data_IF_192865731777
#
_entry.id   IF_192865731777
#
_cell.length_a   1.000
_cell.length_b   1.000
_cell.length_c   1.000
_cell.angle_alpha   90.00
_cell.angle_beta   90.00
_cell.angle_gamma   90.00
#
_symmetry.space_group_name_H-M   'P 1'
#
loop_
_entity.id
_entity.type
_entity.pdbx_description
1 polymer ?
#
# COMPACT_ATOMS: atom_id res chain seq x y z
N UNK A 1 -11.51 12.14 -6.55
CA UNK A 1 -11.96 11.90 -7.53
C UNK A 1 -13.06 12.96 -7.59
N UNK A 2 -13.46 13.41 -6.70
CA UNK A 2 -15.20 14.89 -7.21
C UNK A 2 -14.47 15.81 -7.57
N UNK A 3 -13.16 16.26 -7.00
CA UNK A 3 -12.48 17.51 -7.91
C UNK A 3 -12.19 17.35 -9.27
N UNK A 4 -11.99 15.87 -10.18
CA UNK A 4 -11.72 15.48 -11.31
C UNK A 4 -13.11 15.89 -12.14
N UNK A 5 -14.50 14.91 -11.20
CA UNK A 5 -15.52 14.90 -11.62
C UNK A 5 -16.01 16.45 -12.01
N UNK A 6 -16.05 17.40 -10.97
CA UNK A 6 -16.24 18.37 -10.81
C UNK A 6 -15.38 19.90 -12.00
N UNK A 7 -14.57 19.07 -12.71
CA UNK A 7 -13.57 19.60 -13.97
C UNK A 7 -12.82 20.69 -12.72
N UNK A 8 -12.45 20.79 -11.84
CA UNK A 8 -11.66 21.37 -10.65
C UNK A 8 -10.24 21.28 -11.06
N UNK A 9 -10.18 20.05 -11.64
CA UNK A 9 -8.92 19.44 -11.63
C UNK A 9 -8.88 18.78 -12.72
N UNK A 10 -7.66 18.58 -13.96
CA UNK A 10 -7.67 17.72 -15.15
C UNK A 10 -6.72 16.71 -14.94
N UNK A 11 -6.06 16.18 -13.97
CA UNK A 11 -5.05 15.59 -13.91
C UNK A 11 -5.42 15.00 -11.99
N UNK A 12 -5.86 13.36 -12.16
CA UNK A 12 -5.79 12.92 -10.68
C UNK A 12 -4.85 11.93 -10.43
N UNK A 13 -3.90 11.90 -9.16
CA UNK A 13 -3.13 10.68 -9.03
C UNK A 13 -4.00 10.15 -7.56
N UNK A 14 -4.10 8.60 -8.11
CA UNK A 14 -4.74 8.08 -7.14
C UNK A 14 -4.68 5.93 -7.39
N UNK A 15 -5.02 5.63 -6.37
CA UNK A 15 -5.02 3.90 -6.59
C UNK A 15 -6.34 3.29 -6.66
N UNK A 16 -7.58 4.44 -6.80
CA UNK A 16 -8.71 4.00 -7.23
C UNK A 16 -9.03 3.86 -8.86
N UNK A 17 -9.30 3.13 -9.35
CA UNK A 17 -9.66 2.78 -10.94
C UNK A 17 -11.09 3.52 -10.96
N UNK A 18 -10.94 4.20 -12.40
CA UNK A 18 -11.94 4.75 -12.45
C UNK A 18 -13.04 3.98 -13.20
N UNK A 19 -14.51 4.32 -12.53
CA UNK A 19 -16.03 3.48 -12.46
C UNK A 19 -16.20 3.37 -13.73
N UNK A 20 -17.19 2.47 -14.51
CA UNK A 20 -18.35 2.91 -15.72
C UNK A 20 -18.78 3.88 -15.66
N UNK A 21 -19.27 4.71 -13.94
CA UNK A 21 -20.24 6.03 -13.85
C UNK A 21 -19.54 6.97 -14.23
N UNK A 22 -18.50 7.05 -13.10
CA UNK A 22 -17.55 8.47 -13.18
C UNK A 22 -16.70 8.45 -14.57
N UNK A 23 -16.83 7.92 -15.26
CA UNK A 23 -16.45 7.74 -17.33
C UNK A 23 -17.54 8.40 -17.70
N UNK A 24 -18.67 7.94 -17.44
CA UNK A 24 -19.79 8.45 -18.31
C UNK A 24 -20.00 9.85 -17.26
N UNK A 25 -20.14 10.16 -16.36
CA UNK A 25 -20.23 11.88 -15.88
C UNK A 25 -18.97 12.52 -16.27
N UNK A 26 -17.77 12.32 -17.15
CA UNK A 26 -16.84 12.65 -17.21
C UNK A 26 -17.01 13.12 -19.08
N UNK A 27 -17.49 11.96 -19.78
CA UNK A 27 -18.46 12.08 -21.17
C UNK A 27 -19.23 13.11 -21.37
N UNK A 28 -19.98 12.92 -20.92
CA UNK A 28 -21.36 13.78 -20.72
C UNK A 28 -21.35 15.43 -20.15
N UNK A 29 -19.66 15.47 -19.76
CA UNK A 29 -19.25 17.07 -19.62
C UNK A 29 -17.92 17.55 -20.68
N UNK A 30 -18.25 16.40 -21.38
CA UNK A 30 -17.54 17.20 -22.99
C UNK A 30 -15.76 16.42 -22.78
N UNK A 31 -14.91 15.80 -21.73
CA UNK A 31 -13.87 15.62 -22.15
C UNK A 31 -13.79 14.29 -21.57
N UNK A 32 -13.06 13.30 -22.96
CA UNK A 32 -12.94 12.41 -22.99
C UNK A 32 -12.02 11.74 -22.15
N UNK A 33 -12.45 10.93 -20.80
CA UNK A 33 -11.39 10.79 -19.94
C UNK A 33 -10.46 9.74 -20.48
N UNK A 34 -9.11 9.67 -20.09
CA UNK A 34 -7.93 9.03 -20.05
C UNK A 34 -7.63 8.10 -18.77
N UNK A 35 -7.43 7.05 -18.70
CA UNK A 35 -6.59 6.46 -17.68
C UNK A 35 -5.32 6.18 -18.14
N UNK A 36 -4.16 5.79 -17.43
CA UNK A 36 -2.77 5.51 -17.01
C UNK A 36 -2.68 4.83 -16.28
N UNK A 37 -2.42 3.73 -16.03
CA UNK A 37 -1.31 3.18 -14.72
C UNK A 37 -0.42 3.24 -15.17
N UNK A 38 0.13 3.67 -13.61
CA UNK A 38 1.72 4.29 -13.83
C UNK A 38 2.90 3.87 -13.00
N UNK A 39 2.18 2.84 -12.04
CA UNK A 39 3.00 2.13 -10.99
C UNK A 39 2.21 0.82 -9.88
N UNK A 40 2.61 0.33 -8.61
CA UNK A 40 2.13 -0.41 -7.78
C UNK A 40 2.60 -0.47 -7.11
N UNK A 41 1.66 0.02 -5.69
CA UNK A 41 2.54 0.01 -4.68
C UNK A 41 2.05 -1.09 -3.70
N UNK A 42 2.68 -0.97 -2.49
CA UNK A 42 2.22 -2.63 -1.71
C UNK A 42 1.69 -1.85 -0.34
N UNK A 43 0.78 -2.64 0.34
CA UNK A 43 0.44 -2.28 1.36
C UNK A 43 0.98 -2.90 2.37
N UNK A 44 1.48 -2.65 3.21
CA UNK A 44 2.30 -2.54 4.48
C UNK A 44 1.54 -3.04 5.44
N UNK A 45 1.86 -3.77 6.48
CA UNK A 45 1.80 -3.47 7.82
C UNK A 45 2.75 -3.70 8.51
N UNK A 46 2.71 -2.90 10.01
CA UNK A 46 3.99 -2.71 10.56
C UNK A 46 3.96 -2.92 11.78
N UNK A 47 4.35 -3.57 12.44
CA UNK A 47 4.41 -3.68 13.94
C UNK A 47 5.81 -3.35 15.26
N UNK A 48 5.79 -3.01 16.23
CA UNK A 48 6.70 -2.14 17.05
C UNK A 48 7.87 -3.35 16.87
N UNK A 49 9.58 -2.99 16.76
CA UNK A 49 10.08 -3.89 17.04
C UNK A 49 10.38 -4.93 18.01
N UNK A 50 9.80 -4.42 19.12
CA UNK A 50 9.51 -5.35 20.14
C UNK A 50 8.66 -6.21 20.04
N UNK A 51 7.43 -6.42 19.03
CA UNK A 51 6.70 -7.43 18.93
C UNK A 51 7.27 -9.23 18.11
N UNK A 52 7.14 -9.89 18.54
CA UNK A 52 7.66 -11.55 18.42
C UNK A 52 6.60 -11.77 16.87
N UNK A 53 5.79 -11.19 16.75
CA UNK A 53 4.49 -11.45 15.92
C UNK A 53 4.70 -10.72 14.42
N UNK A 54 5.91 -10.76 13.47
CA UNK A 54 6.31 -10.38 12.65
C UNK A 54 5.65 -11.22 11.05
N UNK A 55 5.46 -12.32 10.86
CA UNK A 55 4.79 -13.12 9.95
C UNK A 55 3.13 -13.59 10.01
N UNK A 56 2.50 -13.00 9.18
CA UNK A 56 1.10 -12.88 9.61
C UNK A 56 0.10 -13.46 8.04
N UNK A 57 -0.77 -14.14 8.67
CA UNK A 57 -1.38 -14.49 7.57
C UNK A 57 -2.93 -13.71 6.58
N UNK A 58 -2.55 -13.84 5.11
CA UNK A 58 -3.53 -13.03 4.44
C UNK A 58 -4.95 -12.79 5.70
N UNK A 59 -5.35 -14.15 5.97
CA UNK A 59 -6.74 -14.68 6.61
C UNK A 59 -6.58 -13.62 8.41
N UNK A 60 -5.71 -13.72 8.90
CA UNK A 60 -5.00 -13.20 9.78
C UNK A 60 -5.10 -11.48 10.14
N UNK A 61 -4.25 -10.74 9.06
CA UNK A 61 -4.92 -9.61 8.31
C UNK A 61 -6.53 -9.29 8.77
N UNK A 62 -6.91 -10.26 7.87
CA UNK A 62 -8.65 -9.81 7.20
C UNK A 62 -9.43 -10.12 8.90
N UNK A 63 -9.09 -11.52 9.74
CA UNK A 63 -10.15 -11.27 10.99
C UNK A 63 -9.70 -10.09 12.37
N UNK A 64 -8.22 -9.77 12.13
CA UNK A 64 -7.88 -8.10 13.02
C UNK A 64 -8.58 -7.39 12.34
N UNK A 65 -8.72 -6.98 11.22
CA UNK A 65 -9.84 -5.93 10.67
C UNK A 65 -11.18 -5.55 11.00
N UNK A 66 -11.85 -7.34 10.73
CA UNK A 66 -12.75 -7.19 11.53
C UNK A 66 -13.63 -7.52 12.52
N UNK A 67 -12.76 -7.30 13.49
CA UNK A 67 -12.13 -7.47 15.13
C UNK A 67 -12.43 -8.78 15.66
N UNK A 68 -12.53 -9.75 14.93
CA UNK A 68 -12.50 -11.26 14.83
C UNK A 68 -11.34 -11.62 15.87
N UNK A 69 -10.07 -11.06 15.95
CA UNK A 69 -8.67 -11.47 16.26
C UNK A 69 -8.56 -9.74 17.29
N UNK A 70 -8.94 -9.56 18.47
CA UNK A 70 -8.71 -8.19 18.78
C UNK A 70 -7.24 -8.05 20.19
N UNK A 71 -6.61 -9.16 20.03
CA UNK A 71 -5.43 -9.53 21.19
C UNK A 71 -4.76 -10.11 20.27
N UNK A 72 -3.01 -9.67 21.03
CA UNK A 72 -2.30 -10.67 19.93
C UNK A 72 -2.23 -11.90 20.65
N UNK A 73 -2.69 -12.34 21.59
CA UNK A 73 -2.37 -13.60 22.29
C UNK A 73 -3.22 -14.47 21.59
N UNK A 74 -4.47 -14.21 21.01
CA UNK A 74 -5.32 -15.02 19.87
C UNK A 74 -4.53 -15.54 18.33
N UNK A 75 -3.60 -14.55 18.11
CA UNK A 75 -2.84 -14.62 17.24
C UNK A 75 -1.06 -15.85 17.81
N UNK A 76 -0.48 -15.43 18.51
CA UNK A 76 0.21 -16.17 19.68
C UNK A 76 -0.02 -16.16 20.61
N UNK A 77 -0.14 -17.36 21.40
CA UNK A 77 -0.49 -17.36 22.94
C UNK A 77 0.69 -16.97 23.71
N UNK A 78 1.91 -17.22 23.18
CA UNK A 78 3.03 -16.25 23.86
C UNK A 78 3.26 -14.98 24.24
N UNK A 79 2.23 -14.09 23.14
CA UNK A 79 2.63 -12.67 22.95
C UNK A 79 1.42 -12.22 23.77
N UNK A 80 2.20 -11.24 24.59
CA UNK A 80 1.23 -10.63 25.70
C UNK A 80 0.82 -8.97 25.83
N UNK A 81 1.34 -8.66 24.46
CA UNK A 81 1.08 -6.99 24.18
C UNK A 81 -0.16 -6.65 24.62
N UNK A 82 -1.59 -7.26 24.52
CA UNK A 82 -2.72 -7.13 24.95
C UNK A 82 -4.07 -6.82 23.84
N UNK A 83 -4.50 -5.54 23.63
CA UNK A 83 -5.35 -5.40 22.69
C UNK A 83 -4.54 -4.87 21.48
N UNK A 84 -4.95 -5.28 20.18
CA UNK A 84 -4.51 -4.64 18.85
C UNK A 84 -4.95 -3.53 18.84
N UNK A 85 -4.23 -2.44 18.52
CA UNK A 85 -4.46 -1.34 17.89
C UNK A 85 -3.87 -1.39 16.44
N UNK A 86 -5.16 -1.27 15.63
CA UNK A 86 -4.98 -1.00 14.44
C UNK A 86 -5.00 0.79 14.08
N UNK A 87 -3.67 1.14 13.17
CA UNK A 87 -3.13 2.52 12.93
C UNK A 87 -3.37 2.92 11.38
N UNK A 88 -4.38 3.81 10.84
CA UNK A 88 -4.15 4.69 9.64
C UNK A 88 -3.85 5.49 9.08
N UNK A 89 -2.97 6.31 8.37
CA UNK A 89 -2.76 7.46 8.30
C UNK A 89 -3.88 8.75 8.30
N UNK A 90 -4.98 8.42 7.64
CA UNK A 90 -6.02 9.23 8.00
C UNK A 90 -7.21 8.35 7.37
N UNK A 91 -8.37 9.38 7.94
CA UNK A 91 -10.35 8.62 7.59
C UNK A 91 -10.27 8.42 6.55
N UNK A 92 -9.91 9.23 5.74
CA UNK A 92 -9.96 9.32 3.92
C UNK A 92 -9.14 8.75 3.19
N UNK A 93 -8.04 7.91 3.87
CA UNK A 93 -6.94 8.10 3.02
C UNK A 93 -7.48 6.63 2.06
N UNK A 94 -6.55 6.77 1.07
CA UNK A 94 -6.55 5.58 -0.11
C UNK A 94 -6.26 4.61 0.50
N UNK A 95 -5.56 4.10 1.18
CA UNK A 95 -4.76 2.95 2.81
C UNK A 95 -6.30 2.37 2.81
N UNK A 96 -7.35 3.31 3.36
CA UNK A 96 -8.33 2.68 4.23
C UNK A 96 -9.27 2.22 3.21
N UNK A 97 -9.38 3.17 2.20
CA UNK A 97 -9.99 2.20 0.72
C UNK A 97 -9.82 1.11 0.30
N UNK A 98 -8.42 1.24 -0.30
CA UNK A 98 -8.10 -0.19 -0.56
C UNK A 98 -8.45 -1.62 0.74
N UNK A 99 -8.27 -0.86 1.79
CA UNK A 99 -8.59 -2.33 2.80
C UNK A 99 -9.50 -2.96 2.70
N UNK A 100 -10.70 -1.66 3.10
CA UNK A 100 -11.87 -1.42 2.81
C UNK A 100 -12.59 -2.22 1.58
N UNK A 101 -12.49 -1.74 0.39
CA UNK A 101 -12.71 -2.54 -0.89
C UNK A 101 -12.04 -3.43 -1.06
N UNK A 102 -11.11 -4.05 -1.39
CA UNK A 102 -9.92 -4.94 -2.08
C UNK A 102 -9.64 -6.00 -0.91
N UNK A 103 -9.42 -5.78 0.61
CA UNK A 103 -9.13 -7.13 1.73
C UNK A 103 -10.63 -7.21 2.42
N UNK A 104 -11.41 -6.40 2.34
CA UNK A 104 -12.64 -6.79 3.22
C UNK A 104 -13.79 -6.92 2.34
N UNK A 105 -13.57 -6.97 1.00
CA UNK A 105 -14.81 -7.19 -0.02
C UNK A 105 -16.11 -6.40 0.19
N UNK A 106 -15.76 -4.69 0.58
CA UNK A 106 -16.61 -3.75 0.66
C UNK A 106 -17.16 -3.60 1.99
N UNK A 107 -16.55 -4.70 3.03
CA UNK A 107 -17.06 -4.62 4.56
C UNK A 107 -16.55 -3.31 5.13
N UNK A 108 -17.31 -3.25 6.05
CA UNK A 108 -16.80 -1.77 7.20
C UNK A 108 -15.44 -2.48 8.03
N UNK A 109 -14.08 -1.72 8.48
CA UNK A 109 -13.73 -2.42 9.55
C UNK A 109 -14.49 -2.36 10.90
N UNK A 110 -14.15 -3.25 11.94
CA UNK A 110 -15.50 -4.03 12.97
C UNK A 110 -14.06 -3.90 13.85
N UNK A 111 -12.65 -3.66 13.98
CA UNK A 111 -11.98 -3.23 14.81
C UNK A 111 -12.51 -2.01 15.91
N UNK A 112 -12.20 -2.17 17.07
CA UNK A 112 -12.51 -1.60 18.16
C UNK A 112 -11.67 -0.54 18.15
N UNK A 113 -10.10 -0.84 18.35
CA UNK A 113 -8.84 -0.08 18.58
C UNK A 113 -8.72 0.75 17.34
N UNK A 114 -9.31 1.11 16.61
CA UNK A 114 -8.74 2.16 15.59
C UNK A 114 -8.30 3.76 15.78
N UNK A 115 -6.83 3.74 15.55
CA UNK A 115 -6.32 4.87 15.45
C UNK A 115 -6.15 5.75 13.73
N UNK A 116 -6.61 6.56 13.58
CA UNK A 116 -6.42 7.87 12.74
C UNK A 116 -5.02 8.51 13.44
N UNK A 117 -3.76 8.59 12.86
CA UNK A 117 -2.77 9.35 12.63
C UNK A 117 -2.90 10.86 11.64
N UNK A 118 -1.79 11.75 11.74
CA UNK A 118 -2.48 12.44 10.82
C UNK A 118 -1.89 12.16 8.85
N UNK A 119 -0.66 11.36 8.98
CA UNK A 119 -0.13 11.29 7.76
C UNK A 119 0.87 9.94 7.69
N UNK A 120 1.13 9.15 7.36
CA UNK A 120 2.11 7.77 7.02
C UNK A 120 3.49 7.88 7.94
N UNK A 121 3.91 9.30 7.92
CA UNK A 121 5.30 9.35 8.90
C UNK A 121 4.22 9.23 10.52
N UNK A 122 3.56 9.64 10.57
CA UNK A 122 3.00 9.60 11.89
C UNK A 122 2.46 8.26 12.66
N UNK A 123 2.10 7.36 11.52
CA UNK A 123 1.86 6.09 11.81
C UNK A 123 3.11 5.37 12.30
N UNK A 124 4.21 5.57 11.45
CA UNK A 124 5.72 4.74 11.85
C UNK A 124 5.96 5.29 13.56
N UNK A 125 5.81 6.59 13.53
CA UNK A 125 6.37 6.89 14.82
C UNK A 125 5.21 6.51 15.91
N UNK A 126 4.14 6.55 15.81
CA UNK A 126 3.08 5.59 16.70
C UNK A 126 3.24 4.24 16.99
N UNK A 127 3.70 3.63 15.48
CA UNK A 127 3.47 1.90 15.96
C UNK A 127 5.16 1.36 16.58
N UNK A 128 6.64 2.86 16.09
CA UNK A 128 7.38 2.52 17.19
C UNK A 128 7.47 2.70 18.58
N UNK A 129 6.36 3.27 19.40
CA UNK A 129 6.30 3.64 20.19
C UNK A 129 5.14 2.96 21.38
N UNK A 130 4.35 2.64 20.26
CA UNK A 130 3.00 1.53 20.57
C UNK A 130 3.06 0.14 20.45
N UNK A 131 3.84 -0.85 21.48
CA UNK A 131 4.00 -1.76 21.34
C UNK A 131 2.99 -2.99 21.42
N UNK A 132 1.64 -2.20 21.03
CA UNK A 132 0.55 -3.25 20.36
C UNK A 132 -0.42 -2.90 19.70
N UNK A 133 0.24 -1.93 18.73
CA UNK A 133 -0.04 -1.29 17.50
C UNK A 133 0.58 -1.96 16.31
N UNK A 134 -0.39 -2.37 15.64
CA UNK A 134 -0.05 -2.50 13.83
C UNK A 134 -0.71 -1.26 13.15
N UNK A 135 0.35 -0.77 12.34
CA UNK A 135 -0.08 0.37 11.28
C UNK A 135 -0.15 -0.54 9.63
N UNK A 136 -1.42 0.15 8.73
CA UNK A 136 -1.25 0.01 7.85
C UNK A 136 -1.16 1.39 7.03
N UNK A 137 0.04 1.27 6.05
CA UNK A 137 0.81 2.53 5.09
C UNK A 137 1.31 1.74 3.76
N UNK A 138 1.58 3.03 2.18
CA UNK A 138 1.72 2.35 1.31
C UNK A 138 3.44 2.38 2.13
N UNK A 139 4.03 0.92 0.97
CA UNK A 139 5.17 0.58 1.26
C UNK A 139 6.82 1.62 1.14
N UNK A 140 6.17 2.34 0.20
CA UNK A 140 7.15 3.40 -0.41
C UNK A 140 7.45 4.16 0.64
N UNK A 141 6.71 4.58 2.04
CA UNK A 141 7.01 5.51 3.11
C UNK A 141 7.99 4.48 4.14
N UNK A 142 8.33 3.14 3.62
CA UNK A 142 9.48 2.44 4.65
C UNK A 142 10.37 2.36 3.92
N UNK A 143 11.10 2.74 2.73
CA UNK A 143 12.02 2.51 2.33
C UNK A 143 13.38 3.47 3.13
N UNK A 144 14.00 3.04 3.28
CA UNK A 144 15.31 3.64 3.54
C UNK A 144 15.82 4.32 2.52
N UNK A 145 16.10 5.93 2.49
CA UNK A 145 16.27 6.73 1.47
C UNK A 145 18.16 6.75 1.16
N UNK A 146 18.68 5.99 2.54
CA UNK A 146 20.51 5.78 2.33
C UNK A 146 20.56 4.60 1.36
N UNK A 147 19.65 3.95 1.37
CA UNK A 147 19.91 2.97 0.44
C UNK A 147 19.27 2.81 -1.02
N UNK A 148 20.28 3.77 -1.85
CA UNK A 148 20.49 3.66 -3.30
C UNK A 148 19.30 2.63 -4.30
N UNK A 149 19.24 1.80 -4.05
CA UNK A 149 18.67 0.63 -4.49
C UNK A 149 17.10 0.05 -4.16
N UNK A 150 16.88 0.74 -2.92
CA UNK A 150 15.42 0.61 -2.36
C UNK A 150 15.35 -0.83 -2.34
N UNK A 151 16.64 -1.75 -1.64
CA UNK A 151 16.12 -2.86 -1.32
C UNK A 151 15.97 -3.21 0.39
N UNK A 152 15.90 -2.45 1.10
CA UNK A 152 15.97 -2.08 2.54
C UNK A 152 14.80 -1.26 2.96
N UNK A 153 14.48 -2.16 4.57
CA UNK A 153 13.22 -0.87 4.74
C UNK A 153 13.79 -0.34 6.01
N UNK A 154 12.85 1.01 6.52
CA UNK A 154 13.58 1.68 7.59
C UNK A 154 13.76 0.74 9.03
N UNK A 155 13.78 0.73 9.47
CA UNK A 155 14.60 0.12 11.08
C UNK A 155 14.11 0.36 12.53
N UNK A 156 13.15 1.25 12.63
CA UNK A 156 12.39 1.70 13.68
C UNK A 156 11.26 1.11 13.91
N UNK A 157 10.57 0.41 13.02
CA UNK A 157 9.88 -0.94 12.69
C UNK A 157 10.16 -1.99 11.89
N UNK A 158 9.14 -2.97 12.50
CA UNK A 158 9.28 -4.02 11.91
C UNK A 158 8.27 -4.00 10.66
N UNK A 159 8.69 -4.49 9.63
CA UNK A 159 7.71 -4.84 8.63
C UNK A 159 7.35 -5.88 8.79
N UNK A 160 5.69 -6.43 8.30
CA UNK A 160 5.00 -7.71 8.36
C UNK A 160 5.29 -8.44 7.36
N UNK A 161 6.06 -9.71 7.49
CA UNK A 161 5.76 -10.54 5.94
C UNK A 161 4.37 -11.52 6.12
N UNK A 162 3.70 -11.25 4.93
CA UNK A 162 2.13 -11.67 4.84
C UNK A 162 2.35 -12.93 3.85
N UNK A 163 1.68 -14.19 4.53
CA UNK A 163 1.73 -15.52 4.30
C UNK A 163 0.37 -15.44 3.18
N UNK A 164 0.17 -15.89 2.18
CA UNK A 164 -1.00 -16.60 1.52
C UNK A 164 -1.49 -18.12 2.02
N UNK A 165 -0.32 -18.51 2.89
CA UNK A 165 -0.77 -19.86 3.25
C UNK A 165 -1.77 -19.70 4.32
N UNK A 166 -2.49 -21.00 5.07
CA UNK A 166 -3.07 -21.22 6.50
C UNK A 166 -2.37 -20.59 7.17
N UNK A 167 -0.97 -21.13 7.40
CA UNK A 167 -0.52 -21.20 8.49
C UNK A 167 0.90 -19.92 8.29
N UNK A 168 1.68 -18.59 8.40
CA UNK A 168 2.63 -17.95 8.55
C UNK A 168 3.65 -18.90 9.03
N UNK A 169 4.86 -18.61 7.81
CA UNK A 169 6.17 -19.09 8.58
C UNK A 169 7.13 -18.08 7.82
N UNK A 170 8.42 -17.98 8.33
CA UNK A 170 9.66 -17.22 6.92
C UNK A 170 9.66 -17.45 5.90
N UNK A 171 9.46 -18.87 5.81
CA UNK A 171 10.17 -19.32 4.44
C UNK A 171 8.28 -18.84 3.61
N UNK A 172 7.60 -18.96 3.75
CA UNK A 172 6.46 -18.77 3.16
C UNK A 172 5.69 -17.17 3.23
N UNK A 173 6.10 -16.37 3.76
CA UNK A 173 5.39 -14.90 4.18
C UNK A 173 6.89 -13.47 3.66
N UNK A 174 6.04 -13.09 2.70
CA UNK A 174 6.88 -12.18 1.64
C UNK A 174 6.64 -10.41 2.51
N UNK A 175 7.42 -10.17 2.23
CA UNK A 175 6.98 -8.09 2.76
C UNK A 175 7.20 -7.66 1.11
N UNK A 176 6.42 -6.35 1.15
CA UNK A 176 6.12 -5.53 0.27
C UNK A 176 7.48 -5.34 -0.76
N UNK A 177 8.55 -5.35 -1.07
CA UNK A 177 9.75 -5.27 -1.31
C UNK A 177 8.83 -5.62 -3.14
N UNK A 178 9.58 -4.54 -3.96
CA UNK A 178 9.64 -4.72 -5.62
C UNK A 178 9.11 -5.78 -6.07
N UNK A 179 10.20 -6.30 -6.26
CA UNK A 179 10.38 -7.96 -6.18
C UNK A 179 9.12 -8.78 -6.01
N UNK A 180 8.83 -8.77 -4.95
CA UNK A 180 7.39 -9.43 -4.87
C UNK A 180 6.17 -8.92 -4.90
N UNK A 181 6.33 -7.54 -4.84
CA UNK A 181 5.01 -7.07 -5.68
C UNK A 181 4.94 -7.65 -7.30
N UNK A 182 6.31 -7.39 -8.09
CA UNK A 182 6.11 -8.34 -9.79
C UNK A 182 6.17 -9.40 -9.58
N UNK A 183 6.56 -10.63 -9.06
CA UNK A 183 6.51 -11.54 -9.32
C UNK A 183 5.18 -12.17 -8.31
N UNK A 184 3.99 -11.41 -7.54
CA UNK A 184 3.12 -11.80 -7.00
C UNK A 184 2.72 -12.14 -5.76
N UNK A 185 4.07 -12.87 -4.97
CA UNK A 185 4.18 -13.51 -3.67
C UNK A 185 3.67 -12.10 -2.75
N UNK A 186 3.86 -11.01 -2.80
CA UNK A 186 2.90 -10.34 -1.97
C UNK A 186 1.89 -9.91 -2.07
N UNK A 187 0.77 -10.49 -1.07
CA UNK A 187 -1.04 -10.48 -1.50
C UNK A 187 -1.50 -8.91 -1.72
N UNK A 188 -1.04 -7.90 -0.98
CA UNK A 188 -1.43 -6.60 -0.98
C UNK A 188 -0.91 -5.13 -1.91
N UNK A 189 -1.36 -5.93 -3.20
CA UNK A 189 -0.87 -4.70 -3.88
C UNK A 189 -2.24 -3.53 -5.01
N UNK A 190 -1.86 -2.71 -4.98
CA UNK A 190 -2.76 -1.54 -5.38
C UNK A 190 -2.04 -0.92 -6.53
N UNK A 191 -3.04 -0.48 -7.86
CA UNK A 191 -2.21 -0.23 -8.77
C UNK A 191 -2.49 1.40 -8.73
N UNK A 192 -1.52 2.17 -9.04
CA UNK A 192 -1.55 3.51 -9.15
C UNK A 192 -2.12 4.13 -10.63
N UNK A 193 -2.78 5.27 -10.31
CA UNK A 193 -3.31 5.53 -11.70
C UNK A 193 -3.53 7.13 -11.98
N UNK A 194 -2.89 7.70 -12.94
CA UNK A 194 -3.04 9.23 -13.33
C UNK A 194 -4.35 9.12 -14.16
N UNK A 195 -5.57 9.74 -13.88
CA UNK A 195 -6.40 9.77 -14.48
C UNK A 195 -6.72 10.95 -14.66
N UNK A 196 -7.06 11.35 -16.33
CA UNK A 196 -7.18 12.50 -16.45
C UNK A 196 -8.87 12.81 -17.10
N UNK A 197 -9.31 14.51 -17.33
CA UNK A 197 -10.49 14.39 -17.83
C UNK A 197 -9.83 16.57 -18.48
N UNK A 198 -8.95 15.98 -19.67
CA UNK A 198 -8.18 16.60 -19.88
C UNK A 198 -8.85 17.42 -21.65
N UNK A 199 -10.02 18.06 -21.44
CA UNK A 199 -10.31 18.52 -23.22
C UNK A 199 -9.17 19.16 -24.30
N UNK A 200 -7.91 19.37 -24.06
CA UNK A 200 -7.50 20.26 -25.13
C UNK A 200 -6.01 19.34 -24.86
N UNK A 201 -5.68 17.95 -24.70
CA UNK A 201 -4.67 17.81 -24.36
C UNK A 201 -3.31 18.05 -23.99
N UNK A 202 -3.46 19.04 -23.25
CA UNK A 202 -2.56 20.41 -23.00
C UNK A 202 -1.62 19.94 -21.55
N UNK A 203 -0.99 20.27 -21.14
CA UNK A 203 -0.19 20.13 -19.59
C UNK A 203 -0.31 19.24 -18.90
N UNK A 204 -1.28 18.83 -18.77
CA UNK A 204 -2.29 17.42 -17.73
C UNK A 204 -1.89 15.90 -18.64
N UNK A 205 -2.19 16.30 -19.73
CA UNK A 205 -1.69 15.07 -20.53
C UNK A 205 -0.43 14.75 -21.14
N UNK A 206 0.29 15.48 -21.46
CA UNK A 206 1.91 15.52 -21.25
C UNK A 206 2.37 15.00 -20.11
N UNK A 207 2.27 15.59 -18.45
CA UNK A 207 2.31 15.03 -17.52
C UNK A 207 1.90 13.22 -17.36
N UNK A 208 0.69 12.95 -17.33
CA UNK A 208 0.79 11.65 -17.30
C UNK A 208 1.14 10.85 -18.33
N UNK A 209 1.20 11.39 -20.06
CA UNK A 209 2.58 10.58 -20.90
C UNK A 209 3.69 10.61 -20.27
N UNK A 210 4.07 11.86 -19.88
CA UNK A 210 5.53 11.63 -19.34
C UNK A 210 5.77 10.49 -18.01
N UNK A 211 5.19 10.14 -17.01
CA UNK A 211 5.05 9.76 -16.19
C UNK A 211 4.99 8.31 -16.52
N UNK A 212 4.21 8.00 -17.62
CA UNK A 212 4.03 6.56 -17.99
C UNK A 212 5.20 6.26 -18.68
N UNK A 213 6.05 6.90 -19.54
CA UNK A 213 6.78 6.99 -20.31
C UNK A 213 8.37 6.32 -19.64
N UNK A 214 9.45 5.44 -19.91
CA UNK A 214 10.38 5.56 -19.72
C UNK A 214 10.97 5.68 -18.80
N UNK A 215 11.59 7.08 -19.05
CA UNK A 215 11.84 8.27 -18.35
C UNK A 215 11.29 8.61 -16.84
N UNK A 216 10.15 8.24 -16.87
CA UNK A 216 8.86 8.86 -15.59
C UNK A 216 8.87 7.18 -14.72
N UNK A 217 9.20 6.27 -15.30
CA UNK A 217 8.73 4.98 -15.03
C UNK A 217 9.93 5.03 -14.05
N UNK A 218 11.46 5.33 -14.41
CA UNK A 218 12.52 5.58 -13.73
C UNK A 218 12.46 6.26 -12.56
N UNK A 219 11.59 7.41 -12.52
CA UNK A 219 11.23 7.75 -11.36
C UNK A 219 10.07 7.61 -10.53
N UNK A 220 9.33 6.64 -10.59
CA UNK A 220 8.39 5.88 -9.90
C UNK A 220 9.43 4.98 -9.36
N UNK A 221 10.48 3.85 -9.98
CA UNK A 221 11.44 2.91 -9.55
C UNK A 221 12.19 3.57 -8.46
N UNK A 222 12.38 5.05 -8.69
CA UNK A 222 13.73 5.42 -7.66
C UNK A 222 12.71 5.87 -6.43
N UNK A 223 11.77 6.33 -6.51
CA UNK A 223 10.29 6.89 -5.61
C UNK A 223 10.06 5.01 -4.33
N UNK A 224 10.49 4.23 -4.84
CA UNK A 224 10.14 2.60 -3.79
C UNK A 224 8.84 2.43 -4.37
N UNK A 225 8.13 2.73 -5.20
CA UNK A 225 6.93 2.01 -6.36
C UNK A 225 7.66 1.33 -7.29
N UNK A 226 6.75 0.15 -7.61
CA UNK A 226 6.84 -1.07 -8.56
C UNK A 226 6.27 -0.30 -9.66
N UNK A 227 7.08 0.23 -11.10
CA UNK A 227 6.91 0.66 -11.99
C UNK A 227 5.84 -0.22 -12.89
N UNK A 228 4.55 0.56 -13.86
CA UNK A 228 3.63 -0.26 -14.11
C UNK A 228 4.19 -0.84 -15.52
N UNK A 229 5.36 -0.44 -16.18
CA UNK A 229 5.92 -0.61 -17.54
C UNK A 229 7.41 -0.40 -17.43
N UNK A 230 8.02 -1.50 -17.74
CA UNK A 230 9.56 -1.54 -17.65
C UNK A 230 9.99 -3.29 -17.28
N UNK A 231 11.10 -3.07 -18.07
CA UNK A 231 11.88 -4.85 -17.81
C UNK A 231 12.53 -4.40 -16.86
N UNK A 232 11.80 -5.16 -15.51
CA UNK A 232 12.84 -5.14 -14.44
C UNK A 232 13.01 -6.80 -14.68
N UNK A 233 14.24 -6.70 -14.42
CA UNK A 233 15.46 -8.52 -14.42
C UNK A 233 15.19 -8.32 -12.57
N UNK A 234 14.55 -9.12 -12.19
CA UNK A 234 15.21 -9.67 -10.72
C UNK A 234 15.98 -10.34 -10.45
N UNK A 235 16.86 -10.88 -10.22
CA UNK A 235 18.32 -11.58 -9.59
C UNK A 235 17.91 -12.01 -8.37
N UNK A 236 18.02 -12.91 -8.10
CA UNK A 236 18.09 -13.27 -6.48
C UNK A 236 19.43 -13.77 -6.25
N UNK A 237 19.78 -13.58 -5.07
CA UNK A 237 21.43 -13.45 -4.52
C UNK A 237 21.33 -14.07 -3.30
N UNK A 238 21.90 -15.07 -3.40
CA UNK A 238 22.10 -15.88 -2.37
C UNK A 238 23.30 -15.06 -1.27
N UNK A 239 22.98 -14.27 -0.26
CA UNK A 239 23.74 -13.96 0.47
C UNK A 239 24.42 -15.12 1.56
N UNK A 240 25.61 -15.76 1.16
CA UNK A 240 26.10 -16.57 2.14
C UNK A 240 27.26 -15.92 3.22
N UNK A 241 26.68 -16.34 4.30
CA UNK A 241 26.86 -16.19 5.56
C UNK A 241 28.87 -16.41 5.70
N UNK A 242 29.30 -15.11 5.55
CA UNK A 242 30.59 -15.77 6.32
C UNK A 242 30.88 -15.97 7.65
#
# INVERSE_FOLDING_TARGET
>A
MKLLLDQKVNLFITSHAMTKGEDAILRGKGPIPAVFPIGYDGIAFIVNRSNPDSCITVDDVKKILQGKIAKWNQLNPKNNRGAIEVVFDNKASATLHYVVDSILGGKNIKSENIVAAKNSKSVVDYVNKTPNAIGVIGSNWLNDHRDTTNTTFKKDVTVASISKATVASPSNSWQPYQAYLLDGRYPFVRTIYALLADPHKALPYAFANYIANPIGQMIIFKAGLLPYRGNINIREVEVKNQ
#
